data_IF_923075796272
#
_entry.id   IF_923075796272
#
_cell.length_a   1.000
_cell.length_b   1.000
_cell.length_c   1.000
_cell.angle_alpha   90.00
_cell.angle_beta   90.00
_cell.angle_gamma   90.00
#
_symmetry.space_group_name_H-M   'P 1'
#
loop_
_entity.id
_entity.type
_entity.pdbx_description
1 polymer ?
#
# COMPACT_ATOMS: atom_id res chain seq x y z
N UNK A 1 -9.76 -36.73 27.04
CA UNK A 1 -10.55 -36.80 25.85
C UNK A 1 -10.30 -35.43 24.70
N UNK A 2 -9.15 -35.04 23.81
CA UNK A 2 -8.30 -34.01 23.21
C UNK A 2 -9.39 -32.87 23.00
N UNK A 3 -9.35 -32.05 22.82
CA UNK A 3 -10.20 -31.05 22.71
C UNK A 3 -9.52 -30.95 20.96
N UNK A 4 -9.59 -30.84 20.18
CA UNK A 4 -9.42 -31.34 18.18
C UNK A 4 -9.14 -29.62 18.24
N UNK A 5 -7.92 -29.11 18.13
CA UNK A 5 -7.39 -28.01 17.38
C UNK A 5 -8.03 -27.51 16.14
N UNK A 6 -8.94 -26.25 16.93
CA UNK A 6 -9.98 -25.67 15.30
C UNK A 6 -8.52 -25.77 14.35
N UNK A 7 -8.75 -26.16 13.34
CA UNK A 7 -7.77 -26.32 11.96
C UNK A 7 -6.80 -25.26 11.58
N UNK A 8 -6.84 -23.85 12.58
CA UNK A 8 -5.39 -22.80 11.98
C UNK A 8 -3.97 -23.32 12.25
N UNK A 9 -3.81 -23.16 10.84
CA UNK A 9 -2.24 -24.09 10.81
C UNK A 9 -0.96 -22.76 11.76
N UNK A 10 -0.17 -23.51 11.91
CA UNK A 10 0.99 -22.61 12.93
C UNK A 10 1.43 -21.49 11.95
N UNK A 11 1.24 -21.19 10.92
CA UNK A 11 1.88 -20.52 10.07
C UNK A 11 0.60 -19.25 10.35
N UNK A 12 -0.38 -19.59 10.61
CA UNK A 12 -1.43 -18.37 10.73
C UNK A 12 -1.50 -17.97 11.82
N UNK A 13 -0.80 -18.47 12.77
CA UNK A 13 -0.45 -17.93 14.58
C UNK A 13 0.60 -17.07 14.51
N UNK A 14 1.05 -17.48 13.28
CA UNK A 14 2.58 -16.46 13.15
C UNK A 14 1.89 -14.85 12.62
N UNK A 15 1.17 -15.33 11.45
CA UNK A 15 0.53 -13.99 10.62
C UNK A 15 -0.04 -13.30 11.74
N UNK A 16 -1.02 -13.78 12.97
CA UNK A 16 -1.52 -13.36 14.03
C UNK A 16 -1.00 -12.29 14.39
N UNK A 17 -0.13 -12.83 15.03
CA UNK A 17 1.53 -12.14 15.96
C UNK A 17 1.93 -11.10 15.54
N UNK A 18 2.48 -11.43 14.26
CA UNK A 18 2.99 -10.42 13.30
C UNK A 18 1.95 -9.51 13.12
N UNK A 19 0.57 -9.80 12.75
CA UNK A 19 -0.45 -8.79 12.37
C UNK A 19 -0.69 -7.81 13.98
N UNK A 20 -0.39 -7.98 15.27
CA UNK A 20 -0.83 -7.46 16.11
C UNK A 20 0.08 -6.03 16.22
N UNK A 21 1.34 -5.94 15.67
CA UNK A 21 1.48 -4.46 15.85
C UNK A 21 1.04 -4.01 14.99
N UNK A 22 0.24 -2.78 14.81
CA UNK A 22 -0.07 -1.60 14.52
C UNK A 22 0.86 -0.15 14.49
N UNK A 23 0.79 0.66 13.11
CA UNK A 23 1.38 2.02 12.99
C UNK A 23 1.52 2.82 14.39
N UNK A 24 0.27 2.71 14.61
CA UNK A 24 -0.13 3.50 16.41
C UNK A 24 0.34 2.84 17.12
N UNK A 25 0.49 1.45 17.29
CA UNK A 25 0.67 0.12 18.97
C UNK A 25 2.25 0.04 18.44
N UNK A 26 3.16 0.25 18.12
CA UNK A 26 4.69 -0.94 17.09
C UNK A 26 5.09 -1.23 18.30
N UNK A 27 5.12 -0.78 19.66
CA UNK A 27 5.68 -1.65 21.18
C UNK A 27 4.79 -2.29 21.93
N UNK A 28 4.75 -4.05 21.94
CA UNK A 28 3.82 -4.72 22.76
C UNK A 28 4.69 -5.48 23.55
N UNK A 29 3.91 -5.64 24.80
CA UNK A 29 4.18 -6.67 25.81
C UNK A 29 3.91 -8.15 25.15
N UNK A 30 4.23 -9.59 25.80
CA UNK A 30 4.21 -10.60 25.37
C UNK A 30 2.29 -11.06 25.56
N UNK A 31 1.68 -10.37 26.78
CA UNK A 31 0.62 -10.31 27.58
C UNK A 31 -0.15 -9.63 26.21
N UNK A 32 0.32 -8.41 25.48
CA UNK A 32 -0.78 -7.49 24.77
C UNK A 32 -0.86 -8.42 23.51
N UNK A 33 0.47 -9.00 22.88
CA UNK A 33 0.42 -10.10 21.65
C UNK A 33 0.16 -10.74 21.89
N UNK A 34 -0.85 -11.48 22.99
CA UNK A 34 -1.36 -12.67 23.24
C UNK A 34 -2.75 -12.94 22.89
N UNK A 35 -2.94 -11.29 23.87
CA UNK A 35 -4.65 -10.61 23.76
C UNK A 35 -5.10 -10.18 22.56
N UNK A 36 -3.98 -9.23 21.66
CA UNK A 36 -4.92 -9.31 20.54
C UNK A 36 -4.23 -9.97 19.27
N UNK A 37 -3.39 -11.03 19.47
CA UNK A 37 -3.51 -12.01 18.38
C UNK A 37 -4.47 -13.18 18.54
N UNK A 38 -4.80 -13.08 20.15
CA UNK A 38 -6.13 -13.74 20.51
C UNK A 38 -5.57 -15.71 20.89
N UNK A 39 -4.32 -15.71 21.34
CA UNK A 39 -3.74 -16.60 21.76
C UNK A 39 -3.55 -16.85 23.18
N UNK A 40 -3.60 -17.95 23.58
CA UNK A 40 -3.18 -18.50 24.72
C UNK A 40 -1.86 -17.62 25.15
N UNK A 41 -2.00 -17.14 26.19
CA UNK A 41 0.16 -16.50 26.71
C UNK A 41 0.78 -17.58 26.36
N UNK A 42 0.93 -19.02 26.91
CA UNK A 42 1.63 -20.17 26.78
C UNK A 42 2.16 -20.12 25.22
N UNK A 43 0.98 -19.95 23.89
CA UNK A 43 0.93 -20.20 22.93
C UNK A 43 2.14 -19.03 22.63
N UNK A 44 1.54 -17.77 22.45
CA UNK A 44 2.25 -16.13 22.04
C UNK A 44 3.44 -16.64 22.15
N UNK A 45 3.81 -16.91 23.49
CA UNK A 45 5.68 -17.24 24.33
C UNK A 45 6.30 -17.66 22.85
N UNK A 46 5.69 -19.00 23.12
CA UNK A 46 6.23 -20.06 21.84
C UNK A 46 6.63 -19.14 20.62
N UNK A 47 5.37 -18.88 19.79
CA UNK A 47 5.16 -18.27 18.66
C UNK A 47 6.04 -17.02 18.59
N UNK A 48 6.27 -16.14 19.18
CA UNK A 48 6.62 -14.85 19.96
C UNK A 48 8.84 -15.15 19.84
N UNK A 49 8.71 -16.55 20.54
CA UNK A 49 10.16 -16.91 20.54
C UNK A 49 10.67 -17.23 19.28
N UNK A 50 10.11 -18.29 18.97
CA UNK A 50 9.91 -18.44 17.06
C UNK A 50 10.43 -17.59 16.33
N UNK A 51 9.54 -16.45 16.27
CA UNK A 51 9.82 -14.84 15.52
C UNK A 51 10.98 -14.09 15.50
N UNK A 52 11.10 -14.35 17.16
CA UNK A 52 12.22 -13.75 17.89
C UNK A 52 13.64 -13.94 17.13
N UNK A 53 13.91 -15.39 16.82
CA UNK A 53 15.22 -15.87 16.78
C UNK A 53 15.48 -15.83 15.33
N UNK A 54 14.06 -15.68 14.44
CA UNK A 54 14.07 -15.64 12.95
C UNK A 54 14.42 -14.05 12.83
N UNK A 55 14.46 -13.41 14.10
CA UNK A 55 14.21 -11.94 13.42
C UNK A 55 13.35 -11.00 12.93
N UNK A 56 12.55 -11.31 12.76
CA UNK A 56 10.80 -10.97 12.16
C UNK A 56 10.42 -10.28 13.43
N UNK A 57 10.78 -10.55 14.68
CA UNK A 57 10.54 -9.88 15.90
C UNK A 57 11.92 -9.35 17.09
N UNK A 58 11.98 -8.28 17.14
CA UNK A 58 13.14 -7.61 18.04
C UNK A 58 12.51 -7.40 19.96
N UNK A 59 13.21 -8.13 21.30
CA UNK A 59 12.67 -7.70 22.31
C UNK A 59 13.36 -6.58 22.27
N UNK A 60 12.72 -5.81 23.17
CA UNK A 60 13.56 -4.64 23.96
C UNK A 60 14.09 -4.69 25.38
N UNK A 61 15.13 -3.95 25.92
CA UNK A 61 15.18 -3.37 26.55
C UNK A 61 13.92 -3.97 28.40
N UNK A 62 13.30 -2.97 27.74
CA UNK A 62 11.87 -2.99 29.20
C UNK A 62 11.01 -4.32 28.74
N UNK A 63 11.25 -5.00 27.62
CA UNK A 63 10.67 -6.40 27.81
C UNK A 63 8.80 -6.32 26.64
N UNK A 64 9.40 -5.19 26.23
CA UNK A 64 8.20 -5.19 24.74
C UNK A 64 9.19 -5.69 24.00
N UNK A 65 8.25 -5.76 22.79
CA UNK A 65 8.93 -6.28 21.79
C UNK A 65 8.44 -5.68 20.52
N UNK A 66 8.71 -5.26 19.31
CA UNK A 66 8.69 -4.59 17.86
C UNK A 66 9.11 -5.57 16.86
N UNK A 67 8.73 -5.39 15.66
CA UNK A 67 8.36 -5.78 14.19
C UNK A 67 10.22 -5.75 14.13
N UNK A 68 10.83 -6.75 13.52
CA UNK A 68 12.48 -6.72 13.38
C UNK A 68 12.35 -6.50 11.89
N UNK A 69 13.86 -5.99 11.77
CA UNK A 69 14.47 -5.35 10.41
C UNK A 69 14.09 -6.51 9.52
N UNK A 70 14.54 -7.87 9.97
CA UNK A 70 14.59 -8.71 8.57
C UNK A 70 13.01 -8.95 8.23
N UNK A 71 12.00 -8.15 8.45
CA UNK A 71 10.65 -8.09 7.87
C UNK A 71 11.09 -7.19 6.63
N UNK A 72 11.78 -5.99 7.35
CA UNK A 72 12.15 -5.19 5.78
C UNK A 72 13.25 -5.80 4.87
N UNK A 73 14.32 -6.12 5.34
CA UNK A 73 15.03 -6.94 4.20
C UNK A 73 14.53 -7.94 3.11
N UNK A 74 12.96 -8.58 3.72
CA UNK A 74 12.04 -9.37 3.02
C UNK A 74 11.22 -8.67 2.12
N UNK A 75 10.87 -7.58 2.68
CA UNK A 75 10.61 -6.84 1.71
C UNK A 75 11.00 -5.95 0.50
N UNK A 76 12.14 -5.43 1.14
CA UNK A 76 13.35 -5.17 0.07
C UNK A 76 13.51 -6.18 -1.17
N UNK A 77 13.11 -7.33 -1.28
CA UNK A 77 13.29 -8.56 -1.95
C UNK A 77 12.31 -8.02 -3.13
N UNK A 78 10.87 -7.91 -3.04
CA UNK A 78 10.45 -7.96 -3.27
C UNK A 78 9.91 -6.87 -4.80
N UNK A 79 10.06 -7.29 -6.04
CA UNK A 79 10.01 -6.61 -7.21
C UNK A 79 8.59 -5.70 -7.29
N UNK A 80 8.78 -4.66 -7.55
CA UNK A 80 7.24 -3.78 -7.82
C UNK A 80 7.23 -3.04 -6.69
N UNK A 81 6.29 -3.58 -5.73
CA UNK A 81 5.90 -2.46 -4.89
C UNK A 81 7.00 -1.77 -4.15
N UNK A 82 8.14 -1.76 -3.68
CA UNK A 82 8.93 -1.17 -3.05
C UNK A 82 9.56 -0.19 -4.08
N UNK A 83 9.94 -0.79 -5.85
CA UNK A 83 10.76 0.27 -6.56
C UNK A 83 10.06 0.95 -6.95
N UNK A 84 8.33 0.93 -7.09
CA UNK A 84 7.26 2.10 -7.45
C UNK A 84 7.27 3.28 -6.64
N UNK A 85 7.42 2.51 -5.09
CA UNK A 85 7.35 3.04 -4.05
C UNK A 85 8.73 4.20 -3.89
N UNK A 86 9.61 3.83 -4.23
CA UNK A 86 11.28 4.26 -4.45
C UNK A 86 11.24 5.50 -5.61
N UNK A 87 10.66 5.06 -6.69
CA UNK A 87 10.40 5.97 -8.20
C UNK A 87 9.72 6.83 -7.60
N UNK A 88 8.51 6.71 -7.34
CA UNK A 88 7.29 7.97 -6.95
C UNK A 88 7.83 9.10 -5.37
N UNK A 89 8.87 8.27 -4.89
CA UNK A 89 8.82 8.96 -3.48
C UNK A 89 9.74 10.89 -4.00
N UNK A 90 10.38 11.39 -4.95
CA UNK A 90 10.37 12.51 -5.43
C UNK A 90 9.49 13.08 -5.71
N UNK A 91 8.49 12.76 -6.54
CA UNK A 91 7.55 12.98 -7.06
C UNK A 91 6.07 13.40 -5.99
N UNK A 92 6.13 12.58 -4.82
CA UNK A 92 4.93 12.75 -3.56
C UNK A 92 5.72 13.81 -3.10
N UNK A 93 7.15 13.83 -2.30
CA UNK A 93 7.70 15.42 -1.95
C UNK A 93 7.40 16.35 -2.82
N UNK A 94 7.00 16.40 -4.19
CA UNK A 94 7.25 17.65 -5.20
C UNK A 94 5.87 18.16 -4.94
N UNK A 95 5.04 17.20 -5.35
CA UNK A 95 3.36 17.31 -4.70
C UNK A 95 3.21 17.64 -3.53
N UNK A 96 3.81 17.54 -2.43
CA UNK A 96 3.38 17.76 -0.85
C UNK A 96 3.69 19.22 -0.90
N UNK A 97 5.40 18.89 -1.38
CA UNK A 97 5.66 21.13 -1.17
C UNK A 97 4.65 21.67 -1.42
N UNK A 98 4.40 21.35 -2.81
CA UNK A 98 2.98 22.40 -3.42
C UNK A 98 1.81 22.58 -2.56
N UNK A 99 1.44 21.53 -2.36
CA UNK A 99 0.00 21.14 -1.87
C UNK A 99 -0.14 21.47 0.06
N UNK A 100 1.25 21.37 0.52
CA UNK A 100 0.86 21.39 1.73
C UNK A 100 0.15 20.66 2.43
N UNK A 101 -0.48 20.00 1.84
CA UNK A 101 -1.15 18.68 2.90
C UNK A 101 -0.57 17.32 2.99
N UNK A 102 -1.57 16.57 2.50
CA UNK A 102 -1.30 14.73 1.98
C UNK A 102 -0.76 14.76 0.76
N UNK A 103 0.25 13.77 0.43
CA UNK A 103 0.06 13.51 -0.66
C UNK A 103 0.46 12.16 -0.49
N UNK A 104 0.00 10.95 -1.65
CA UNK A 104 -0.21 9.87 -1.16
C UNK A 104 0.03 8.78 -2.63
N UNK A 105 0.44 7.73 -2.17
CA UNK A 105 0.52 6.40 -3.54
C UNK A 105 -0.05 4.92 -2.92
N UNK A 106 -0.82 4.69 -3.75
CA UNK A 106 -1.62 3.43 -3.02
C UNK A 106 -1.63 2.43 -4.26
N UNK A 107 -1.85 1.22 -4.22
CA UNK A 107 -2.16 0.12 -4.37
C UNK A 107 -3.31 -0.78 -4.43
N UNK A 108 -3.83 -1.52 -5.45
CA UNK A 108 -4.93 -2.15 -5.54
C UNK A 108 -4.04 -4.04 -4.07
N UNK A 109 -4.91 -4.11 -3.48
CA UNK A 109 -4.16 -5.42 -2.95
C UNK A 109 -5.63 -6.19 -2.58
N UNK A 110 -6.10 -7.42 -3.19
CA UNK A 110 -7.18 -7.55 -3.17
C UNK A 110 -8.48 -6.99 -3.44
N UNK A 111 -9.49 -6.90 -2.48
CA UNK A 111 -10.33 -5.69 -2.18
C UNK A 111 -10.14 -4.51 -1.27
N UNK A 112 -9.04 -4.26 -1.22
CA UNK A 112 -8.78 -3.34 -0.63
C UNK A 112 -7.25 -2.21 -1.19
N UNK A 113 -7.74 -0.90 -0.62
CA UNK A 113 -6.68 -0.13 -0.86
C UNK A 113 -5.26 -0.19 -0.16
N UNK A 114 -4.34 -0.67 -0.68
CA UNK A 114 -2.94 -0.66 0.26
C UNK A 114 -1.85 0.95 -0.02
N UNK A 115 -1.58 1.57 1.09
CA UNK A 115 -0.85 2.93 1.07
C UNK A 115 0.43 2.27 1.28
N UNK A 116 1.34 2.45 0.10
CA UNK A 116 2.81 2.88 0.12
C UNK A 116 3.14 3.51 0.85
N UNK A 117 2.99 4.50 0.36
CA UNK A 117 3.73 5.72 1.40
C UNK A 117 2.76 7.27 1.47
N UNK A 118 2.78 7.65 2.45
CA UNK A 118 2.53 9.02 2.72
C UNK A 118 3.02 10.56 3.12
N UNK A 119 2.91 11.31 2.71
CA UNK A 119 4.00 12.60 3.06
C UNK A 119 2.50 13.57 3.57
N UNK A 120 2.61 13.77 4.79
CA UNK A 120 2.30 15.05 5.28
C UNK A 120 2.95 16.21 5.89
N UNK A 121 1.87 17.30 5.42
CA UNK A 121 2.75 18.45 6.35
C UNK A 121 2.21 18.47 7.71
N UNK A 122 3.10 19.54 8.58
CA UNK A 122 2.42 19.60 9.93
C UNK A 122 0.84 20.17 10.42
N UNK A 123 0.73 21.11 10.17
CA UNK A 123 -0.75 21.66 10.07
C UNK A 123 -2.12 20.81 8.86
N UNK A 124 -1.43 19.74 8.45
CA UNK A 124 -2.30 19.17 7.35
C UNK A 124 -3.85 18.73 7.79
N UNK A 125 -4.92 19.02 7.46
CA UNK A 125 -6.10 18.83 7.61
C UNK A 125 -5.94 17.21 8.09
N UNK A 126 -7.05 16.32 8.80
CA UNK A 126 -6.77 15.22 9.30
C UNK A 126 -7.22 14.27 7.72
N UNK A 127 -6.24 13.21 8.23
CA UNK A 127 -6.66 12.30 7.38
C UNK A 127 -6.32 10.62 8.03
N UNK A 128 -7.60 9.70 8.11
CA UNK A 128 -7.73 8.50 8.53
C UNK A 128 -6.61 7.11 7.83
N UNK A 129 -6.31 7.81 6.79
CA UNK A 129 -5.24 6.67 6.03
C UNK A 129 -3.66 6.64 7.05
N UNK A 130 -3.74 5.31 6.87
CA UNK A 130 -1.95 4.96 7.62
C UNK A 130 -1.15 4.03 6.71
N UNK A 131 0.04 4.33 6.66
CA UNK A 131 1.28 3.87 6.23
C UNK A 131 1.03 2.62 6.21
N UNK A 132 0.92 1.35 5.55
CA UNK A 132 0.69 -0.04 5.54
C UNK A 132 -1.02 0.05 5.64
N UNK A 133 -1.31 0.82 6.53
CA UNK A 133 -2.89 0.49 6.35
C UNK A 133 -4.02 0.15 5.39
N UNK A 134 -5.10 -0.86 5.14
CA UNK A 134 -5.98 -1.08 4.41
C UNK A 134 -7.08 0.06 4.39
N UNK A 135 -7.68 -0.25 3.20
CA UNK A 135 -9.15 0.91 2.89
C UNK A 135 -9.74 0.72 2.23
N UNK A 136 -11.07 0.63 2.46
CA UNK A 136 -12.27 -0.15 1.43
C UNK A 136 -11.92 0.50 0.39
N UNK A 137 -12.20 0.24 -0.79
CA UNK A 137 -12.43 0.64 -2.27
C UNK A 137 -12.94 1.66 -2.79
N UNK A 138 -14.15 1.54 -2.05
CA UNK A 138 -15.20 2.07 -2.99
C UNK A 138 -15.44 3.55 -1.75
N UNK A 139 -14.16 3.85 -0.92
CA UNK A 139 -14.42 4.90 0.13
C UNK A 139 -13.62 6.02 0.02
N UNK A 140 -12.73 5.94 -0.94
CA UNK A 140 -11.37 6.76 -1.28
C UNK A 140 -11.36 6.97 -2.57
N UNK A 141 -10.52 8.08 -2.96
CA UNK A 141 -10.49 8.46 -4.42
C UNK A 141 -9.45 7.66 -4.63
N UNK A 142 -8.10 7.44 -4.25
CA UNK A 142 -7.30 5.91 -4.94
C UNK A 142 -8.11 4.93 -4.89
N UNK A 143 -9.13 4.39 -4.38
CA UNK A 143 -9.87 3.11 -4.23
C UNK A 143 -10.62 2.94 -5.45
N UNK A 144 -11.28 4.54 -5.34
CA UNK A 144 -12.24 4.80 -7.36
C UNK A 144 -11.42 4.27 -8.30
N UNK A 145 -10.19 5.08 -8.56
CA UNK A 145 -9.10 5.11 -9.22
C UNK A 145 -8.73 3.47 -9.75
N UNK A 146 -8.12 3.19 -8.94
CA UNK A 146 -8.27 1.68 -8.96
C UNK A 146 -8.90 0.79 -9.08
N UNK A 147 -10.42 0.66 -8.35
CA UNK A 147 -10.82 -0.50 -8.68
C UNK A 147 -11.96 0.12 -9.87
N UNK A 148 -11.81 1.49 -10.60
CA UNK A 148 -12.15 1.88 -12.21
C UNK A 148 -11.52 1.36 -13.11
N UNK A 149 -10.25 0.73 -12.99
CA UNK A 149 -9.64 0.18 -13.40
C UNK A 149 -9.03 -1.07 -13.69
N UNK A 150 -9.84 -1.81 -12.68
CA UNK A 150 -10.22 -3.23 -12.39
C UNK A 150 -10.92 -4.06 -12.85
N UNK A 151 -10.27 -5.21 -13.19
CA UNK A 151 -11.49 -6.25 -13.50
C UNK A 151 -12.92 -6.39 -12.54
N UNK A 152 -14.04 -6.56 -13.96
CA UNK A 152 -15.03 -6.88 -13.32
C UNK A 152 -15.43 -7.87 -11.98
N UNK A 153 -14.50 -8.81 -12.14
CA UNK A 153 -14.72 -9.47 -11.01
C UNK A 153 -13.95 -9.10 -9.39
N UNK A 154 -13.56 -8.15 -9.62
CA UNK A 154 -12.60 -7.22 -8.59
C UNK A 154 -13.99 -6.40 -8.35
N UNK A 155 -15.00 -6.18 -8.82
CA UNK A 155 -16.00 -5.49 -8.61
C UNK A 155 -16.74 -6.29 -8.13
N UNK A 156 -16.73 -6.75 -8.57
CA UNK A 156 -18.56 -7.83 -8.02
C UNK A 156 -17.77 -8.40 -6.67
N UNK A 157 -16.82 -8.74 -6.61
CA UNK A 157 -16.22 -8.90 -4.57
C UNK A 157 -15.98 -7.95 -4.16
N UNK A 158 -15.96 -6.53 -4.39
CA UNK A 158 -16.31 -5.32 -3.08
C UNK A 158 -17.89 -5.59 -3.44
N UNK A 159 -18.58 -5.35 -4.08
CA UNK A 159 -20.00 -5.25 -4.00
C UNK A 159 -20.72 -6.32 -2.86
N UNK A 160 -19.75 -7.64 -3.15
CA UNK A 160 -20.38 -9.23 -1.99
C UNK A 160 -19.77 -8.80 -1.30
N UNK A 161 -19.09 -7.56 -0.32
CA UNK A 161 -18.44 -7.39 0.78
C UNK A 161 -19.31 -6.15 1.40
N UNK A 162 -19.29 -5.89 2.85
CA UNK A 162 -19.50 -4.95 3.49
C UNK A 162 -18.86 -3.58 3.13
N UNK A 163 -19.93 -2.73 2.46
CA UNK A 163 -19.84 -1.39 1.95
C UNK A 163 -19.39 -0.35 3.19
N UNK A 164 -18.69 -0.21 3.72
CA UNK A 164 -18.49 0.42 5.90
C UNK A 164 -19.07 1.91 5.10
N UNK A 165 -19.64 2.56 5.72
CA UNK A 165 -20.31 3.83 5.90
C UNK A 165 -19.37 4.61 6.67
N UNK A 166 -18.35 5.56 6.63
CA UNK A 166 -17.22 6.53 7.55
C UNK A 166 -18.10 7.93 7.61
N UNK A 167 -19.42 8.44 6.93
CA UNK A 167 -19.73 10.17 6.80
C UNK A 167 -20.74 9.70 5.93
N UNK A 168 -21.94 10.90 5.69
CA UNK A 168 -22.96 10.48 5.18
C UNK A 168 -22.71 10.53 3.45
N UNK A 169 -21.47 11.06 3.02
CA UNK A 169 -21.18 11.28 1.93
C UNK A 169 -20.27 9.93 1.29
N UNK A 170 -19.93 8.91 2.43
CA UNK A 170 -19.57 7.77 1.19
C UNK A 170 -20.65 6.79 0.79
N UNK A 171 -19.90 6.51 -0.21
CA UNK A 171 -20.68 6.03 -1.41
C UNK A 171 -21.37 4.75 -0.67
N UNK A 172 -22.48 4.27 -0.73
CA UNK A 172 -23.35 3.12 0.03
C UNK A 172 -23.51 2.19 -0.84
N UNK A 173 -23.82 2.28 -2.15
CA UNK A 173 -25.00 1.37 -2.83
C UNK A 173 -24.00 0.80 -4.46
N UNK A 174 -24.46 -0.07 -4.87
CA UNK A 174 -23.84 -0.61 -6.37
C UNK A 174 -24.08 0.98 -7.07
N UNK A 175 -25.30 1.02 -7.44
CA UNK A 175 -25.57 2.54 -8.23
C UNK A 175 -24.80 3.31 -7.89
N UNK A 176 -24.73 3.67 -6.67
CA UNK A 176 -23.78 4.99 -6.75
C UNK A 176 -22.32 4.17 -7.09
N UNK A 177 -21.50 3.31 -6.54
CA UNK A 177 -20.36 3.00 -6.51
C UNK A 177 -20.13 2.58 -8.05
N UNK A 178 -21.25 2.12 -9.03
CA UNK A 178 -20.80 1.85 -10.44
C UNK A 178 -20.98 3.18 -11.42
N UNK A 179 -22.10 4.25 -11.03
CA UNK A 179 -21.90 5.48 -11.48
C UNK A 179 -20.71 6.37 -11.04
N UNK A 180 -20.04 6.14 -9.99
CA UNK A 180 -18.75 6.95 -9.88
C UNK A 180 -17.56 6.13 -10.39
N UNK A 181 -17.31 5.08 -10.80
CA UNK A 181 -16.33 4.32 -11.60
C UNK A 181 -16.76 4.39 -12.85
N UNK A 182 -17.82 4.63 -13.47
CA UNK A 182 -18.19 5.15 -14.74
C UNK A 182 -17.50 6.61 -15.01
N UNK A 183 -17.97 7.55 -13.81
CA UNK A 183 -17.19 9.28 -13.75
C UNK A 183 -15.72 9.24 -13.88
N UNK A 184 -15.33 7.87 -13.08
CA UNK A 184 -13.90 8.03 -13.23
C UNK A 184 -12.94 7.51 -14.10
N UNK A 185 -13.60 6.64 -15.07
CA UNK A 185 -13.04 6.21 -16.22
C UNK A 185 -13.49 7.00 -17.11
N UNK A 186 -14.38 7.94 -17.38
CA UNK A 186 -14.41 9.11 -18.03
C UNK A 186 -13.58 9.99 -17.99
N UNK A 187 -13.48 10.71 -16.70
CA UNK A 187 -12.85 12.02 -16.81
C UNK A 187 -10.99 11.77 -16.53
N UNK A 188 -10.97 10.39 -15.73
CA UNK A 188 -9.38 9.86 -15.59
C UNK A 188 -8.98 10.33 -14.24
N UNK A 189 -9.66 10.46 -13.40
CA UNK A 189 -9.34 11.18 -11.87
C UNK A 189 -10.81 10.90 -11.14
N UNK A 190 -10.63 10.37 -9.56
CA UNK A 190 -11.54 10.80 -8.69
C UNK A 190 -11.27 12.05 -7.58
N UNK A 191 -12.55 12.55 -7.43
CA UNK A 191 -12.85 13.47 -6.24
C UNK A 191 -13.44 12.49 -5.06
N UNK A 192 -13.55 12.73 -4.02
CA UNK A 192 -14.49 12.13 -2.75
C UNK A 192 -13.94 13.37 -1.92
N UNK A 193 -15.51 14.09 -1.61
CA UNK A 193 -15.56 15.12 -0.96
C UNK A 193 -16.20 14.70 0.42
N UNK A 194 -15.53 14.60 1.21
CA UNK A 194 -16.27 14.01 2.85
C UNK A 194 -16.47 12.84 3.23
N UNK A 195 -15.38 11.65 2.35
CA UNK A 195 -16.31 10.59 2.61
C UNK A 195 -15.39 9.42 3.41
N UNK A 196 -14.51 10.48 4.03
CA UNK A 196 -14.01 9.32 5.17
C UNK A 196 -13.94 10.41 6.68
N UNK A 197 -13.74 11.86 6.43
CA UNK A 197 -14.08 12.62 7.37
C UNK A 197 -14.51 13.84 6.86
N UNK A 198 -15.54 14.29 7.42
CA UNK A 198 -16.59 15.43 6.24
C UNK A 198 -15.81 16.87 6.34
N UNK A 199 -14.31 16.95 6.83
CA UNK A 199 -13.33 18.30 6.77
C UNK A 199 -12.47 17.76 6.02
N UNK A 200 -12.49 16.66 4.97
CA UNK A 200 -11.29 16.27 3.92
C UNK A 200 -11.73 15.55 3.01
N UNK A 201 -11.02 16.58 1.60
CA UNK A 201 -11.10 16.03 0.18
C UNK A 201 -9.93 14.98 -0.51
N UNK A 202 -10.42 13.75 -0.56
CA UNK A 202 -9.71 13.11 -1.59
C UNK A 202 -9.78 13.21 -2.69
N UNK A 203 -8.42 13.18 -3.37
CA UNK A 203 -7.99 13.67 -5.35
C UNK A 203 -6.84 12.84 -5.42
N UNK A 204 -7.10 11.92 -6.52
CA UNK A 204 -6.72 10.79 -6.99
C UNK A 204 -6.82 10.79 -8.21
N UNK A 205 -5.50 10.08 -9.12
CA UNK A 205 -5.42 9.70 -10.83
C UNK A 205 -4.67 8.42 -10.60
N UNK A 206 -4.84 7.83 -11.76
CA UNK A 206 -3.99 6.55 -12.20
C UNK A 206 -2.91 6.76 -12.67
N UNK A 207 -1.80 6.03 -12.04
CA UNK A 207 0.01 5.83 -12.55
C UNK A 207 -0.34 4.47 -13.28
N UNK A 208 0.11 4.81 -14.30
CA UNK A 208 -0.02 3.76 -15.62
C UNK A 208 1.61 3.17 -15.20
N UNK A 209 1.22 1.04 -15.32
CA UNK A 209 2.73 0.78 -15.57
C UNK A 209 2.93 0.53 -16.94
N UNK A 210 4.35 -0.38 -17.23
CA UNK A 210 4.66 -0.20 -18.63
C UNK A 210 4.02 -0.74 -19.78
N UNK A 211 2.71 -1.38 -19.56
CA UNK A 211 2.00 -2.15 -20.52
C UNK A 211 0.53 -1.23 -20.61
N UNK A 212 0.59 -0.15 -19.98
CA UNK A 212 -0.39 0.88 -20.20
C UNK A 212 -1.39 0.19 -18.79
N UNK A 213 -1.44 -0.50 -18.05
CA UNK A 213 -2.11 -0.88 -17.04
C UNK A 213 -2.44 0.43 -15.92
N UNK A 214 -3.34 0.11 -15.39
CA UNK A 214 -2.82 0.85 -14.20
C UNK A 214 -2.52 -0.12 -12.56
N UNK A 215 -1.31 0.42 -11.90
CA UNK A 215 -0.73 -0.06 -11.12
C UNK A 215 -0.47 0.73 -9.52
N UNK A 216 -1.38 1.49 -9.83
CA UNK A 216 -1.02 2.66 -8.53
C UNK A 216 -1.78 3.61 -8.95
N UNK A 217 -2.89 4.54 -7.85
CA UNK A 217 -2.85 5.96 -7.51
C UNK A 217 -2.33 6.28 -7.34
N UNK A 218 -1.93 7.74 -7.26
CA UNK A 218 -1.40 8.76 -6.72
C UNK A 218 -2.59 9.62 -6.23
N UNK A 219 -2.22 10.59 -5.10
CA UNK A 219 -3.61 11.60 -4.63
C UNK A 219 -3.02 12.14 -3.44
N UNK A 220 -4.27 13.07 -3.06
CA UNK A 220 -3.87 14.49 -2.09
C UNK A 220 -5.13 14.03 -1.02
N UNK A 221 -4.87 14.51 0.00
CA UNK A 221 -6.48 14.83 1.13
C UNK A 221 -5.82 16.13 1.20
N UNK A 222 -6.73 17.02 1.25
CA UNK A 222 -7.00 18.36 1.31
C UNK A 222 -8.25 19.27 1.78
N UNK A 223 -7.84 20.52 2.64
CA UNK A 223 -9.79 20.73 3.65
C UNK A 223 -11.08 20.08 2.06
N UNK A 224 -11.60 19.69 2.84
CA UNK A 224 -13.23 20.10 2.30
C UNK A 224 -13.69 21.47 2.63
N UNK A 225 -13.01 22.17 1.71
CA UNK A 225 -14.04 23.65 1.71
C UNK A 225 -14.08 24.17 0.06
N UNK A 226 -14.76 24.94 -0.11
CA UNK A 226 -15.25 25.74 -1.48
C UNK A 226 -13.78 26.04 -2.79
N UNK A 227 -12.72 25.41 -1.85
CA UNK A 227 -11.16 26.07 -2.76
C UNK A 227 -11.42 24.67 -4.53
N UNK A 228 -11.04 25.54 -5.37
CA UNK A 228 -10.96 24.51 -6.74
C UNK A 228 -9.94 23.52 -6.60
N UNK A 229 -10.09 22.48 -7.63
CA UNK A 229 -9.78 20.95 -7.43
C UNK A 229 -9.22 21.11 -8.79
N UNK A 230 -9.18 21.53 -9.82
CA UNK A 230 -8.42 21.18 -10.99
C UNK A 230 -6.95 21.54 -10.57
N UNK A 231 -6.63 22.58 -10.24
CA UNK A 231 -5.14 22.66 -9.84
C UNK A 231 -4.38 21.70 -9.08
N UNK A 232 -5.42 20.68 -8.18
CA UNK A 232 -4.70 19.44 -7.43
C UNK A 232 -4.60 18.31 -8.55
N UNK A 233 -5.74 18.52 -9.42
CA UNK A 233 -5.53 17.39 -10.44
C UNK A 233 -4.91 17.23 -11.32
N UNK A 234 -4.56 18.53 -11.97
CA UNK A 234 -3.63 18.71 -13.44
C UNK A 234 -2.03 18.88 -12.65
N UNK A 235 -1.60 18.87 -11.25
CA UNK A 235 -0.46 18.57 -10.53
C UNK A 235 -0.28 17.06 -10.58
N UNK A 236 -1.00 16.46 -9.54
CA UNK A 236 -0.70 14.82 -9.90
C UNK A 236 -1.07 14.14 -11.43
N UNK A 237 -1.89 15.05 -12.01
CA UNK A 237 -1.70 14.11 -13.21
C UNK A 237 -0.24 14.33 -14.20
N UNK A 238 0.34 15.47 -13.74
CA UNK A 238 1.83 15.88 -13.68
C UNK A 238 2.45 15.01 -13.22
N UNK A 239 2.47 14.92 -11.60
CA UNK A 239 3.42 13.59 -11.01
C UNK A 239 3.18 12.01 -11.60
N UNK A 240 1.67 12.05 -11.78
CA UNK A 240 1.44 10.51 -12.16
C UNK A 240 2.22 10.11 -13.54
N UNK A 241 2.09 11.38 -14.63
CA UNK A 241 2.98 10.81 -15.84
C UNK A 241 4.31 10.74 -15.82
N UNK A 242 5.10 11.18 -14.94
CA UNK A 242 6.46 11.21 -14.27
C UNK A 242 6.59 9.82 -13.51
N UNK A 243 6.05 9.92 -12.70
CA UNK A 243 6.01 7.96 -12.29
C UNK A 243 5.99 6.96 -13.23
N UNK A 244 4.98 7.39 -13.86
CA UNK A 244 4.86 5.96 -14.98
C UNK A 244 5.84 6.53 -16.13
N UNK A 245 6.49 6.92 -17.08
CA UNK A 245 7.64 7.41 -17.11
C UNK A 245 8.94 6.36 -16.19
N UNK A 246 8.98 6.62 -15.43
CA UNK A 246 10.01 6.32 -14.46
C UNK A 246 9.98 4.10 -14.41
N UNK A 247 8.82 4.36 -14.32
CA UNK A 247 8.07 3.12 -14.32
C UNK A 247 8.43 2.00 -15.66
N UNK A 248 8.31 3.00 -16.41
CA UNK A 248 8.22 2.24 -17.78
C UNK A 248 9.80 2.62 -18.29
N UNK A 249 10.80 2.99 -17.78
CA UNK A 249 12.42 2.75 -18.19
C UNK A 249 13.30 2.04 -17.17
N UNK A 250 12.56 1.72 -16.19
CA UNK A 250 12.71 0.38 -15.12
C UNK A 250 12.25 -0.69 -15.83
N UNK A 251 11.27 -1.23 -16.28
CA UNK A 251 10.75 -2.13 -17.03
C UNK A 251 11.59 -3.20 -18.07
N UNK A 252 11.89 -4.09 -18.06
CA UNK A 252 12.77 -4.68 -19.06
C UNK A 252 11.77 -5.77 -19.77
N UNK A 253 11.99 -5.67 -21.05
CA UNK A 253 11.55 -6.03 -22.09
C UNK A 253 10.98 -7.48 -22.08
N UNK A 254 9.92 -7.99 -22.25
CA UNK A 254 9.40 -9.21 -22.42
C UNK A 254 10.78 -9.82 -23.27
N UNK A 255 12.02 -10.88 -22.91
CA UNK A 255 12.90 -11.69 -23.58
C UNK A 255 14.23 -10.77 -23.41
N UNK A 256 14.44 -10.05 -22.78
CA UNK A 256 15.58 -9.29 -22.05
C UNK A 256 16.12 -10.35 -21.69
N UNK A 257 17.53 -10.64 -22.08
CA UNK A 257 18.62 -11.70 -21.08
C UNK A 257 18.57 -11.75 -19.58
N UNK A 258 18.57 -10.43 -18.87
CA UNK A 258 18.32 -10.24 -17.48
C UNK A 258 16.71 -10.24 -16.90
N UNK A 259 15.68 -10.68 -18.13
CA UNK A 259 14.42 -10.78 -17.77
C UNK A 259 13.93 -12.45 -17.13
N UNK A 260 13.77 -12.56 -15.85
CA UNK A 260 13.64 -13.66 -15.32
C UNK A 260 12.18 -14.27 -15.39
N UNK A 261 12.06 -15.23 -15.61
CA UNK A 261 10.88 -16.09 -15.36
C UNK A 261 9.74 -15.62 -14.77
N UNK A 262 9.01 -14.76 -14.97
CA UNK A 262 7.89 -13.80 -14.19
C UNK A 262 8.10 -12.79 -13.76
N UNK A 263 9.45 -12.21 -14.24
CA UNK A 263 9.91 -10.59 -13.77
C UNK A 263 9.55 -9.75 -14.97
N UNK A 264 8.58 -8.72 -14.83
CA UNK A 264 8.26 -7.96 -15.67
C UNK A 264 9.07 -6.33 -15.02
N UNK A 265 9.86 -6.41 -14.41
CA UNK A 265 10.57 -5.18 -13.26
C UNK A 265 11.93 -5.94 -13.20
N UNK A 266 12.90 -4.68 -13.60
CA UNK A 266 14.74 -4.71 -13.18
C UNK A 266 14.63 -4.84 -11.50
N UNK A 267 15.06 -5.92 -10.91
CA UNK A 267 15.25 -5.69 -9.80
C UNK A 267 16.65 -4.11 -9.41
N UNK A 268 16.63 -3.15 -7.78
CA UNK A 268 17.99 -2.20 -8.21
C UNK A 268 17.00 -1.30 -9.01
N UNK A 269 15.74 -0.51 -8.85
CA UNK A 269 15.53 0.36 -10.03
C UNK A 269 16.34 1.48 -9.88
N UNK A 270 16.56 1.95 -8.57
CA UNK A 270 16.97 3.48 -8.07
C UNK A 270 18.75 2.78 -7.78
N UNK A 271 19.24 2.03 -8.48
CA UNK A 271 21.01 1.77 -8.78
C UNK A 271 21.78 2.51 -9.59
N UNK A 272 22.65 2.72 -9.27
CA UNK A 272 24.03 3.07 -10.70
C UNK A 272 23.80 2.26 -11.33
N UNK A 273 24.32 2.47 -12.95
CA UNK A 273 24.32 1.24 -14.02
C UNK A 273 25.57 0.93 -13.89
N UNK A 274 26.57 0.90 -12.83
CA UNK A 274 27.53 0.54 -12.80
C UNK A 274 27.84 -0.16 -11.25
N UNK A 275 26.89 0.05 -10.84
CA UNK A 275 25.72 -0.79 -9.51
C UNK A 275 25.62 -1.82 -9.78
N UNK A 276 24.25 -1.45 -10.76
CA UNK A 276 23.78 -3.06 -11.33
C UNK A 276 24.43 -3.72 -12.51
N UNK A 277 25.75 -3.42 -12.68
CA UNK A 277 26.54 -4.36 -13.73
C UNK A 277 27.33 -5.32 -13.10
N UNK A 278 27.86 -4.49 -12.12
CA UNK A 278 28.35 -5.39 -10.95
C UNK A 278 27.85 -6.30 -9.82
N UNK A 279 26.45 -6.02 -9.68
CA UNK A 279 25.58 -7.26 -9.05
C UNK A 279 24.74 -8.30 -10.16
N UNK A 280 24.88 -7.80 -11.74
CA UNK A 280 24.83 -9.21 -12.47
C UNK A 280 25.78 -10.12 -12.76
N UNK A 281 27.26 -9.22 -12.50
CA UNK A 281 28.84 -9.96 -12.75
C UNK A 281 28.87 -11.19 -11.60
N UNK A 282 28.94 -10.34 -10.34
CA UNK A 282 28.75 -11.43 -9.05
C UNK A 282 27.52 -12.75 -9.12
N UNK A 283 26.37 -12.28 -8.95
CA UNK A 283 25.10 -13.34 -9.53
C UNK A 283 25.13 -14.29 -10.38
N UNK A 284 26.37 -14.16 -11.71
CA UNK A 284 26.39 -15.02 -12.88
C UNK A 284 27.99 -15.82 -11.94
N UNK A 285 28.55 -15.27 -11.30
CA UNK A 285 29.63 -16.22 -10.35
C UNK A 285 29.38 -17.44 -9.24
N UNK A 286 28.28 -16.99 -8.62
CA UNK A 286 27.71 -18.09 -7.68
C UNK A 286 26.63 -19.19 -7.74
N UNK A 287 26.74 -19.65 -9.05
CA UNK A 287 25.87 -20.57 -10.05
C UNK A 287 26.95 -21.62 -10.64
N UNK A 288 28.24 -21.46 -10.08
CA UNK A 288 29.11 -22.74 -10.68
C UNK A 288 29.76 -23.24 -9.99
#
# INVERSE_FOLDING_TARGET
MARASDGESVLHKHLRVLGAFEAAVPFLSLSEIAERAGLALSTAHRVVAELEREGLLERLPDRTYRLGVRLWELACRTPGALGLRELARPHLEAVQARVRQHAQLAVLSDTEVLFLDRLSARDAVINATLIGGRMPLHATSSGLVLLAHSGQSVVDSVLAGPMRRFTPHTIQTEQQLQAALRRVRADGWAVCDGHIHEESRGIAVPVYGAHRDVIAAIGVVVPNDDAPTLGHIELLIRAARDISAAMRAASLPTGHPAATAGGRYRPLVTSSIRSMEYFEATSTTSAS
#
